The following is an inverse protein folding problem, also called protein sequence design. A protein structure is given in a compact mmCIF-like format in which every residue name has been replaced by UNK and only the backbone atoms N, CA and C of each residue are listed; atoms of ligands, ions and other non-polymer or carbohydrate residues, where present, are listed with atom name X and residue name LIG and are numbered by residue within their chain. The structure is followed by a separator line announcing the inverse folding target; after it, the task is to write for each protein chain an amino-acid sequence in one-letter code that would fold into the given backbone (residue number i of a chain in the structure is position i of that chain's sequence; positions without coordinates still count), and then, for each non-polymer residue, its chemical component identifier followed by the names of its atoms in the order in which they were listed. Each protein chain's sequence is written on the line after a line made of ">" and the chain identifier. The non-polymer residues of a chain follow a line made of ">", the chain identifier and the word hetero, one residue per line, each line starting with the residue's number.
data_IF_302062415072
#
_entry.id   IF_302062415072
#
_cell.length_a   1.000
_cell.length_b   1.000
_cell.length_c   1.000
_cell.angle_alpha   90.00
_cell.angle_beta   90.00
_cell.angle_gamma   90.00
#
_symmetry.space_group_name_H-M   'P 1'
#
loop_
_entity.id
_entity.type
_entity.pdbx_description
1 polymer ?
#
# COMPACT_ATOMS: atom_id res chain seq x y z
N UNK A 1 77.20 15.80 18.95
CA UNK A 1 76.67 14.11 19.96
C UNK A 1 75.58 14.56 21.15
N UNK A 2 74.03 13.68 20.71
CA UNK A 2 73.62 13.36 21.28
C UNK A 2 72.50 13.73 21.16
N UNK A 3 71.40 12.30 20.69
CA UNK A 3 69.89 11.98 20.36
C UNK A 3 69.51 12.23 21.44
N UNK A 4 68.28 12.85 21.10
CA UNK A 4 66.89 12.54 22.28
C UNK A 4 65.57 12.29 21.02
N UNK A 5 65.97 11.07 20.47
CA UNK A 5 64.22 10.50 19.83
C UNK A 5 62.91 10.77 20.83
N UNK A 6 61.92 11.72 20.48
CA UNK A 6 60.93 11.33 21.73
C UNK A 6 60.02 10.68 20.38
N UNK A 7 59.30 9.02 20.82
CA UNK A 7 58.59 8.26 20.20
C UNK A 7 57.19 9.06 20.21
N UNK A 8 56.44 9.65 19.74
CA UNK A 8 55.37 9.76 19.32
C UNK A 8 54.20 8.96 19.14
N UNK A 9 53.41 7.96 19.61
CA UNK A 9 52.71 6.90 19.47
C UNK A 9 51.42 7.21 19.17
N UNK A 10 51.22 7.60 17.79
CA UNK A 10 49.54 8.13 17.59
C UNK A 10 48.79 7.09 17.52
N UNK A 11 47.67 6.74 18.60
CA UNK A 11 46.67 6.40 17.98
C UNK A 11 45.70 6.06 17.26
N UNK A 12 45.73 5.37 16.21
CA UNK A 12 45.11 5.74 14.44
C UNK A 12 43.72 4.83 15.25
N UNK A 13 42.76 5.40 15.91
CA UNK A 13 41.16 4.97 15.84
C UNK A 13 41.11 4.43 14.12
N UNK A 14 41.18 3.71 13.82
CA UNK A 14 40.22 2.99 12.53
C UNK A 14 38.61 2.84 12.81
N UNK A 15 38.24 4.40 12.79
CA UNK A 15 36.66 3.92 12.90
C UNK A 15 36.48 3.26 11.55
N UNK A 16 36.04 2.33 12.44
CA UNK A 16 35.43 1.27 11.53
C UNK A 16 33.38 1.31 11.76
N UNK A 17 32.96 2.69 10.56
CA UNK A 17 31.71 3.28 10.17
C UNK A 17 31.09 1.64 10.00
N UNK A 18 29.88 1.51 11.00
CA UNK A 18 29.03 0.57 11.00
C UNK A 18 28.32 1.24 9.41
N UNK A 19 28.71 0.92 8.35
CA UNK A 19 27.25 1.30 7.24
C UNK A 19 26.48 0.61 7.77
N UNK A 20 25.44 1.61 8.20
CA UNK A 20 23.89 1.61 8.00
C UNK A 20 23.15 1.52 6.38
N UNK A 21 22.60 -0.13 6.36
CA UNK A 21 21.64 -0.26 5.47
C UNK A 21 21.27 1.25 4.36
N UNK A 22 21.20 1.20 3.23
CA UNK A 22 20.52 2.02 2.49
C UNK A 22 19.35 1.08 1.68
N UNK A 23 18.12 1.62 2.41
CA UNK A 23 16.97 0.96 2.24
C UNK A 23 16.72 0.75 0.25
N UNK A 24 17.11 1.57 -0.75
CA UNK A 24 16.06 1.85 -2.07
C UNK A 24 17.88 0.36 -2.27
N UNK A 25 18.76 0.38 -1.94
CA UNK A 25 19.81 -1.05 -2.57
C UNK A 25 19.10 -1.85 -2.15
N UNK A 26 18.41 -2.28 -0.93
CA UNK A 26 17.86 -3.29 -0.61
C UNK A 26 16.43 -3.58 -1.06
N UNK A 27 15.54 -2.73 -1.28
CA UNK A 27 14.16 -3.17 -1.40
C UNK A 27 13.53 -2.24 -2.12
N UNK A 28 12.70 -3.06 -3.22
CA UNK A 28 11.72 -2.10 -4.29
C UNK A 28 10.43 -2.23 -3.81
N UNK A 29 9.76 -1.09 -4.78
CA UNK A 29 7.61 -1.23 -4.12
C UNK A 29 7.25 -0.90 -5.63
N UNK A 30 6.27 -1.84 -5.82
CA UNK A 30 5.82 -2.03 -6.91
C UNK A 30 4.06 -1.66 -6.52
N UNK A 31 3.33 -1.72 -6.95
CA UNK A 31 1.95 -1.50 -7.26
C UNK A 31 1.58 -0.48 -6.45
N UNK A 32 1.98 0.56 -6.65
CA UNK A 32 1.09 1.66 -5.51
C UNK A 32 0.07 1.83 -6.00
N UNK A 33 -1.83 2.05 -5.07
CA UNK A 33 -2.47 2.28 -5.15
C UNK A 33 -3.07 3.08 -3.59
N UNK A 34 -3.01 3.80 -4.40
CA UNK A 34 -3.43 5.32 -3.05
C UNK A 34 -5.26 5.48 -3.46
N UNK A 35 -5.94 5.10 -2.18
CA UNK A 35 -7.48 4.69 -1.97
C UNK A 35 -7.75 5.41 -0.60
N UNK A 36 -9.59 5.46 -1.03
CA UNK A 36 -10.23 5.73 0.49
C UNK A 36 -10.96 4.25 1.04
N UNK A 37 -9.73 4.10 2.21
CA UNK A 37 -10.68 3.05 2.82
C UNK A 37 -11.87 3.22 3.70
N UNK A 38 -13.18 2.23 3.70
CA UNK A 38 -14.34 2.43 4.15
C UNK A 38 -13.68 2.09 5.92
N UNK A 39 -14.23 3.08 7.17
CA UNK A 39 -13.53 2.27 8.70
C UNK A 39 -15.71 1.99 9.29
N UNK A 40 -15.20 1.01 10.18
CA UNK A 40 -16.56 0.73 10.72
C UNK A 40 -17.22 1.88 10.68
N UNK A 41 -18.54 1.99 10.80
CA UNK A 41 -19.60 3.03 11.48
C UNK A 41 -19.57 3.47 12.67
N UNK A 42 -19.23 4.55 13.30
CA UNK A 42 -19.80 4.78 14.45
C UNK A 42 -20.65 5.63 14.67
N UNK A 43 -21.92 5.34 16.01
CA UNK A 43 -22.98 6.38 15.92
C UNK A 43 -23.34 6.98 14.78
N UNK A 44 -23.75 5.92 13.89
CA UNK A 44 -24.83 6.42 12.63
C UNK A 44 -24.14 6.67 11.83
N UNK A 45 -22.57 7.45 12.08
CA UNK A 45 -21.75 7.95 10.61
C UNK A 45 -20.77 7.52 10.02
N UNK A 46 -21.05 7.45 8.95
CA UNK A 46 -19.98 6.88 7.82
C UNK A 46 -18.47 7.48 7.91
N UNK A 47 -17.63 6.84 7.61
CA UNK A 47 -16.17 7.27 7.51
C UNK A 47 -15.45 6.80 6.80
N UNK A 48 -14.15 7.72 6.40
CA UNK A 48 -13.17 7.43 5.19
C UNK A 48 -11.72 8.08 5.55
N UNK A 49 -11.42 6.72 5.32
CA UNK A 49 -9.93 7.24 5.66
C UNK A 49 -8.93 7.06 4.80
N UNK A 50 -7.92 8.00 3.96
CA UNK A 50 -6.97 7.50 3.24
C UNK A 50 -6.03 6.61 3.16
N UNK A 51 -6.05 5.66 2.16
CA UNK A 51 -4.24 4.49 2.63
C UNK A 51 -4.32 4.14 1.21
N UNK A 52 -2.49 4.05 1.27
CA UNK A 52 -1.73 3.54 0.63
C UNK A 52 -1.67 2.10 0.90
N UNK A 53 -1.34 0.99 -0.53
CA UNK A 53 -1.17 -0.08 -0.60
C UNK A 53 -0.06 -0.15 -1.68
N UNK A 54 0.78 -1.25 -0.95
CA UNK A 54 1.99 -1.99 -2.20
C UNK A 54 2.65 -2.37 -2.46
N UNK A 55 3.50 -3.22 -3.26
CA UNK A 55 4.19 -4.62 -2.91
C UNK A 55 5.58 -4.12 -2.43
N UNK A 56 5.74 -4.82 -1.77
CA UNK A 56 7.46 -4.14 -0.65
C UNK A 56 8.10 -5.71 -1.37
N UNK A 57 9.50 -5.84 -2.19
CA UNK A 57 9.88 -6.62 -2.78
C UNK A 57 11.40 -6.52 -2.46
N UNK A 58 12.26 -7.80 -1.67
CA UNK A 58 13.72 -7.74 -1.56
C UNK A 58 14.39 -8.07 -2.36
N UNK A 59 14.89 -7.22 -3.22
CA UNK A 59 16.12 -7.18 -4.41
C UNK A 59 17.32 -7.54 -3.64
N UNK A 60 17.51 -7.97 -2.66
CA UNK A 60 19.35 -8.36 -1.97
C UNK A 60 19.04 -9.61 -2.09
N UNK A 61 20.47 -10.23 -2.29
CA UNK A 61 20.79 -11.07 -1.88
C UNK A 61 20.78 -12.26 -0.15
N UNK A 62 20.41 -11.14 0.74
CA UNK A 62 20.10 -11.61 2.22
C UNK A 62 18.85 -11.22 2.78
N UNK A 63 18.06 -12.65 3.26
CA UNK A 63 17.01 -12.45 4.06
C UNK A 63 16.61 -10.83 4.47
N UNK A 64 15.89 -10.14 4.82
CA UNK A 64 15.27 -8.76 5.59
C UNK A 64 15.26 -9.33 6.73
N UNK A 65 15.06 -8.67 7.53
CA UNK A 65 14.61 -9.31 9.30
C UNK A 65 14.20 -8.21 9.73
N UNK A 66 13.72 -6.87 9.44
CA UNK A 66 13.30 -5.74 10.09
C UNK A 66 13.09 -4.56 8.82
N UNK A 67 12.08 -4.65 8.83
CA UNK A 67 11.58 -3.52 7.88
C UNK A 67 10.31 -2.90 8.40
N UNK A 68 10.23 -1.61 8.41
CA UNK A 68 9.36 -0.68 8.83
C UNK A 68 8.59 0.11 7.64
N UNK A 69 7.83 0.79 7.53
CA UNK A 69 6.85 1.13 6.88
C UNK A 69 6.30 2.60 7.22
N UNK A 70 6.26 3.64 6.83
CA UNK A 70 5.08 4.60 7.78
C UNK A 70 4.57 5.57 6.10
N UNK A 71 3.42 6.32 6.77
CA UNK A 71 2.85 7.23 5.70
C UNK A 71 2.24 8.73 6.70
N UNK A 72 2.64 9.46 5.50
CA UNK A 72 2.05 10.62 5.73
C UNK A 72 1.19 10.92 4.88
N UNK A 73 0.44 11.82 5.27
CA UNK A 73 -1.29 12.15 4.75
C UNK A 73 -1.34 13.19 4.55
N UNK A 74 -1.91 14.16 3.64
CA UNK A 74 -1.41 15.94 3.76
C UNK A 74 -2.76 15.99 2.78
N UNK A 75 -3.18 17.25 2.55
CA UNK A 75 -5.06 17.72 2.11
C UNK A 75 -3.97 18.66 1.37
N UNK A 76 -4.86 18.68 -0.34
CA UNK A 76 -4.46 19.69 -1.03
C UNK A 76 -4.20 21.20 -0.28
N UNK A 77 -3.95 22.02 -0.46
CA UNK A 77 -3.99 23.70 0.35
C UNK A 77 -3.51 23.35 1.72
N UNK A 78 -2.75 22.38 2.29
CA UNK A 78 -2.43 22.06 3.05
C UNK A 78 -1.33 21.27 3.07
N UNK A 79 -0.15 21.19 2.40
CA UNK A 79 0.55 20.58 2.35
C UNK A 79 1.95 20.84 3.77
N UNK A 80 2.07 21.64 3.84
CA UNK A 80 3.15 22.40 4.98
C UNK A 80 2.53 21.14 6.67
N UNK A 81 1.09 20.62 6.22
CA UNK A 81 0.80 20.12 7.78
C UNK A 81 0.59 18.97 7.57
N UNK A 82 1.31 17.92 8.30
CA UNK A 82 0.77 16.87 8.67
C UNK A 82 -0.59 16.33 9.45
N UNK A 83 -1.32 15.98 7.66
CA UNK A 83 -3.02 15.96 8.57
C UNK A 83 -3.29 14.39 9.41
N UNK A 84 -3.21 13.36 9.11
CA UNK A 84 -2.49 12.12 9.14
C UNK A 84 -1.68 11.84 8.79
N UNK A 85 -0.99 9.87 10.09
CA UNK A 85 -0.11 9.36 9.50
C UNK A 85 -0.18 7.65 9.89
N UNK A 86 0.27 7.08 9.18
CA UNK A 86 0.49 6.01 9.26
C UNK A 86 1.40 4.77 10.02
N UNK A 87 1.59 3.73 10.51
CA UNK A 87 3.00 3.16 10.63
C UNK A 87 2.94 1.55 10.77
N UNK A 88 3.76 0.36 10.12
CA UNK A 88 3.46 -0.58 10.09
C UNK A 88 5.24 -1.14 10.05
N UNK A 89 5.56 -2.42 11.33
CA UNK A 89 6.18 -3.39 11.12
C UNK A 89 6.09 -4.23 9.99
N UNK A 90 6.31 -4.28 8.85
CA UNK A 90 6.18 -4.80 7.41
C UNK A 90 6.94 -5.87 7.54
N UNK A 91 8.00 -6.08 8.11
CA UNK A 91 8.87 -7.20 8.14
C UNK A 91 9.76 -7.69 9.81
N UNK A 92 9.64 -8.99 10.29
CA UNK A 92 10.34 -9.14 11.21
C UNK A 92 10.99 -10.05 11.97
N UNK A 93 12.07 -10.25 12.78
CA UNK A 93 13.15 -11.34 12.59
C UNK A 93 12.15 -12.87 12.80
N UNK A 94 10.76 -12.46 13.31
CA UNK A 94 9.82 -13.99 13.27
C UNK A 94 9.58 -14.22 12.33
N UNK A 95 9.20 -13.62 11.27
CA UNK A 95 8.66 -13.77 9.39
C UNK A 95 10.01 -12.91 8.35
N UNK A 96 11.03 -12.99 8.62
CA UNK A 96 11.86 -12.38 7.64
C UNK A 96 11.18 -12.78 5.74
N UNK A 97 11.45 -11.20 5.43
CA UNK A 97 11.56 -11.39 3.96
C UNK A 97 12.29 -11.95 3.16
N UNK A 98 12.48 -12.89 2.78
CA UNK A 98 13.34 -13.75 1.72
C UNK A 98 13.97 -13.24 0.59
N UNK A 99 14.84 -13.44 -0.18
CA UNK A 99 15.33 -12.35 -1.26
C UNK A 99 14.70 -13.26 -2.20
N UNK A 100 14.13 -11.61 -3.36
CA UNK A 100 13.24 -12.30 -4.33
C UNK A 100 11.63 -12.69 -3.76
N UNK A 101 11.51 -12.45 -2.59
CA UNK A 101 10.06 -12.47 -2.39
C UNK A 101 9.35 -11.21 -1.83
N UNK A 102 7.90 -10.95 -2.28
CA UNK A 102 7.68 -9.95 -2.29
C UNK A 102 6.40 -9.70 -0.87
N UNK A 103 5.91 -8.88 -0.31
CA UNK A 103 5.10 -8.85 0.56
C UNK A 103 3.91 -6.97 0.28
N UNK A 104 2.48 -7.70 0.66
CA UNK A 104 1.40 -6.44 0.50
C UNK A 104 1.58 -5.75 1.63
N UNK A 105 1.99 -4.07 1.88
CA UNK A 105 2.12 -3.92 2.82
C UNK A 105 0.86 -2.15 2.41
N UNK A 106 -0.29 -2.26 3.96
CA UNK A 106 -0.94 -1.38 3.53
C UNK A 106 -0.71 -0.57 4.62
N UNK A 107 -1.18 0.99 4.52
CA UNK A 107 -0.60 2.02 4.97
C UNK A 107 -2.29 3.02 5.23
N UNK A 108 -2.82 2.43 6.46
CA UNK A 108 -4.40 3.29 6.46
C UNK A 108 -3.93 4.51 7.49
N UNK A 109 -4.66 6.07 7.02
CA UNK A 109 -4.05 6.84 7.91
C UNK A 109 -5.34 6.38 9.49
N UNK A 110 -4.94 7.39 9.92
CA UNK A 110 -5.35 7.84 11.79
C UNK A 110 -6.10 8.77 11.45
N UNK A 111 -6.09 9.72 10.23
CA UNK A 111 -7.21 10.81 9.71
C UNK A 111 -8.32 10.52 8.95
N UNK A 112 -9.40 10.96 8.86
CA UNK A 112 -10.73 10.60 8.28
C UNK A 112 -11.47 12.02 8.09
N UNK A 113 -12.34 11.51 6.64
CA UNK A 113 -13.79 12.29 6.77
C UNK A 113 -15.09 11.19 7.58
N UNK A 114 -15.77 12.26 7.79
CA UNK A 114 -16.93 11.56 8.06
C UNK A 114 -18.29 11.85 7.76
N UNK A 115 -19.54 11.76 7.54
CA UNK A 115 -20.50 12.00 6.94
C UNK A 115 -22.00 11.13 7.54
N UNK A 116 -23.08 12.01 7.29
CA UNK A 116 -24.18 11.12 8.08
C UNK A 116 -25.10 10.43 6.97
N UNK A 117 -24.51 10.94 5.55
CA UNK A 117 -24.76 10.56 3.90
C UNK A 117 -24.17 9.25 4.15
N UNK A 118 -24.46 8.73 2.49
CA UNK A 118 -23.86 8.15 1.78
C UNK A 118 -22.13 8.04 1.51
N UNK A 119 -21.21 7.19 1.45
CA UNK A 119 -20.10 7.51 1.06
C UNK A 119 -20.03 7.62 0.02
N UNK A 120 -20.09 7.78 -0.78
CA UNK A 120 -20.48 8.10 -2.40
C UNK A 120 -20.01 9.94 -2.80
N UNK A 121 -20.91 10.32 -1.77
CA UNK A 121 -21.69 11.83 -1.61
C UNK A 121 -20.27 12.36 -0.91
N UNK A 122 -19.35 11.91 -0.11
CA UNK A 122 -19.05 12.48 0.68
C UNK A 122 -17.38 12.83 -0.41
N UNK A 123 -16.97 12.74 -1.30
CA UNK A 123 -16.21 13.43 -2.37
C UNK A 123 -16.65 14.61 -2.97
N UNK A 124 -18.01 14.81 -2.74
CA UNK A 124 -18.82 16.65 -3.85
C UNK A 124 -18.73 17.43 -2.56
N UNK A 125 -18.94 17.08 -1.62
CA UNK A 125 -19.03 17.64 -0.40
C UNK A 125 -18.05 19.13 -0.15
N UNK A 126 -18.21 20.41 -0.23
CA UNK A 126 -17.72 21.61 -0.14
C UNK A 126 -16.33 21.46 0.79
N UNK A 127 -16.26 20.40 1.67
CA UNK A 127 -15.18 20.47 2.99
C UNK A 127 -14.48 19.50 2.39
N UNK A 128 -14.82 18.97 1.73
CA UNK A 128 -13.51 17.78 1.38
C UNK A 128 -13.09 18.16 0.17
N UNK A 129 -11.15 17.75 0.66
CA UNK A 129 -9.71 18.19 0.20
C UNK A 129 -9.44 16.89 -0.33
N UNK A 130 -8.82 17.20 -1.62
CA UNK A 130 -8.11 15.72 -2.10
C UNK A 130 -6.81 15.83 -1.09
N UNK A 131 -6.18 13.96 -0.88
CA UNK A 131 -5.37 13.84 0.00
C UNK A 131 -3.93 13.12 -0.81
N UNK A 132 -3.10 13.70 -0.63
CA UNK A 132 -2.02 13.37 -1.21
C UNK A 132 -1.20 12.39 0.06
N UNK A 133 -0.34 11.16 -0.29
CA UNK A 133 0.24 10.14 0.43
C UNK A 133 1.54 10.62 0.39
N UNK A 134 2.48 10.63 1.27
CA UNK A 134 4.02 10.29 1.05
C UNK A 134 4.18 9.17 2.02
N UNK A 135 5.25 8.32 1.63
CA UNK A 135 5.58 7.15 2.43
C UNK A 135 7.15 6.91 2.39
N UNK A 136 7.49 6.56 3.50
CA UNK A 136 9.01 6.12 3.71
C UNK A 136 9.31 4.59 4.41
N UNK A 137 10.27 4.20 4.03
CA UNK A 137 10.69 2.59 4.67
C UNK A 137 12.25 2.99 5.27
N UNK A 138 12.10 2.27 6.40
CA UNK A 138 13.49 1.90 7.04
C UNK A 138 13.88 0.73 7.13
N UNK A 139 14.94 -0.15 6.90
CA UNK A 139 15.79 -1.16 7.05
C UNK A 139 16.37 -1.21 8.10
N UNK A 140 16.03 -2.02 9.35
CA UNK A 140 16.69 -2.22 10.35
C UNK A 140 16.80 -0.97 11.37
N UNK A 141 18.41 -0.37 11.41
CA UNK A 141 18.57 1.01 12.13
C UNK A 141 19.25 2.10 11.42
N UNK A 142 18.58 2.06 9.86
CA UNK A 142 18.62 2.76 8.84
C UNK A 142 17.67 4.32 9.25
N UNK A 143 18.30 5.01 8.04
CA UNK A 143 17.10 5.98 8.24
C UNK A 143 16.12 5.98 7.73
N UNK A 144 15.02 6.72 7.79
CA UNK A 144 13.46 6.91 6.96
C UNK A 144 13.67 7.35 5.32
N UNK A 145 14.05 6.66 4.50
CA UNK A 145 13.72 6.93 3.03
C UNK A 145 12.63 6.79 2.32
N UNK A 146 12.27 8.34 1.75
CA UNK A 146 11.37 8.45 0.85
C UNK A 146 10.91 7.69 0.15
N UNK A 147 9.61 6.53 -0.83
CA UNK A 147 9.88 5.77 -1.60
C UNK A 147 9.10 6.20 -2.55
N UNK A 148 8.04 6.68 -2.10
CA UNK A 148 6.69 7.42 -3.26
C UNK A 148 5.75 8.88 -2.38
N UNK A 149 5.60 9.22 -3.56
CA UNK A 149 4.25 10.70 -2.83
C UNK A 149 3.27 10.42 -3.91
N UNK A 150 2.41 10.40 -3.86
CA UNK A 150 1.46 10.24 -4.65
C UNK A 150 0.05 10.51 -4.44
N UNK A 151 -0.53 11.22 -5.52
CA UNK A 151 -2.51 11.82 -4.67
C UNK A 151 -2.77 10.28 -4.56
N UNK A 152 -3.83 10.59 -3.22
CA UNK A 152 -4.91 9.50 -3.05
C UNK A 152 -6.17 9.93 -4.22
N UNK A 153 -6.32 8.75 -5.20
CA UNK A 153 -7.30 8.54 -6.06
C UNK A 153 -9.04 8.99 -5.06
N UNK A 154 -9.91 9.74 -5.90
CA UNK A 154 -11.03 9.76 -4.99
C UNK A 154 -11.82 8.69 -5.33
N UNK A 155 -11.50 7.30 -5.18
CA UNK A 155 -12.00 6.24 -5.27
C UNK A 155 -12.45 5.04 -3.81
N UNK A 156 -13.71 4.39 -3.59
CA UNK A 156 -13.50 3.58 -2.52
C UNK A 156 -12.90 2.26 -2.44
N UNK A 157 -12.03 1.93 -2.19
CA UNK A 157 -11.13 0.47 -1.91
C UNK A 157 -10.26 0.58 -3.04
N UNK A 158 -8.92 -0.55 -2.54
CA UNK A 158 -8.44 -0.77 -3.44
C UNK A 158 -8.63 -1.45 -4.96
N UNK A 159 -7.37 -0.79 -6.02
CA UNK A 159 -8.24 -1.70 -7.31
C UNK A 159 -7.44 -3.08 -7.25
N UNK A 160 -8.86 -3.50 -7.61
CA UNK A 160 -9.02 -5.49 -7.85
C UNK A 160 -7.80 -5.63 -9.03
N UNK A 161 -6.79 -6.07 -8.71
CA UNK A 161 -5.98 -7.09 -9.68
C UNK A 161 -6.57 -7.43 -11.09
N UNK A 162 -8.01 -7.47 -10.52
CA UNK A 162 -8.76 -8.61 -11.43
C UNK A 162 -9.41 -7.52 -13.10
N UNK A 163 -9.00 -6.54 -12.32
CA UNK A 163 -9.22 -5.30 -13.62
C UNK A 163 -8.59 -4.87 -14.69
N UNK A 164 -7.55 -5.39 -14.26
CA UNK A 164 -5.77 -5.18 -15.13
C UNK A 164 -5.39 -6.50 -16.13
N UNK A 165 -5.85 -7.39 -15.41
CA UNK A 165 -5.83 -8.89 -16.46
C UNK A 165 -7.03 -8.76 -16.69
N UNK A 166 -7.22 -8.98 -18.31
CA UNK A 166 -8.55 -9.09 -19.26
C UNK A 166 -9.23 -10.64 -18.80
N UNK A 167 -9.35 -10.84 -17.66
CA UNK A 167 -10.02 -11.80 -17.62
C UNK A 167 -11.20 -12.21 -17.64
N UNK A 168 -11.64 -12.48 -19.06
CA UNK A 168 -13.22 -12.73 -19.44
C UNK A 168 -14.05 -12.52 -18.32
N UNK A 169 -15.44 -12.48 -17.92
CA UNK A 169 -16.12 -12.48 -17.51
C UNK A 169 -16.63 -14.13 -17.97
N UNK A 170 -16.72 -14.81 -16.67
CA UNK A 170 -17.06 -16.03 -16.52
C UNK A 170 -18.06 -16.20 -18.12
N UNK A 171 -18.51 -16.73 -18.97
CA UNK A 171 -19.32 -17.08 -19.91
C UNK A 171 -20.61 -17.63 -19.64
N UNK A 172 -21.76 -17.41 -19.43
CA UNK A 172 -22.96 -18.21 -18.82
C UNK A 172 -22.70 -19.37 -19.40
N UNK A 173 -22.77 -20.67 -19.23
CA UNK A 173 -23.03 -21.75 -18.87
C UNK A 173 -23.71 -22.08 -20.11
N UNK A 174 -22.96 -22.83 -21.58
CA UNK A 174 -23.32 -23.05 -22.56
C UNK A 174 -24.67 -23.77 -22.26
N UNK A 175 -25.89 -23.31 -22.57
CA UNK A 175 -26.96 -24.12 -22.39
C UNK A 175 -26.67 -25.53 -23.36
N UNK A 176 -26.75 -26.36 -22.43
CA UNK A 176 -26.85 -27.92 -23.14
C UNK A 176 -28.21 -28.02 -23.99
N UNK A 177 -27.75 -28.28 -25.19
CA UNK A 177 -28.66 -28.65 -26.78
C UNK A 177 -29.16 -30.03 -26.06
N UNK A 178 -29.88 -30.25 -25.53
CA UNK A 178 -31.13 -31.37 -25.20
C UNK A 178 -31.95 -31.45 -24.07
N UNK A 179 -33.48 -30.42 -24.62
CA UNK A 179 -34.50 -30.88 -24.62
C UNK A 179 -36.08 -30.89 -25.79
N UNK A 180 -36.38 -31.94 -26.50
CA UNK A 180 -37.26 -32.10 -27.17
C UNK A 180 -38.35 -31.02 -26.96
N UNK A 181 -38.84 -30.25 -27.90
CA UNK A 181 -39.85 -29.38 -28.48
C UNK A 181 -41.45 -30.25 -27.37
N UNK A 182 -42.12 -29.70 -26.68
CA UNK A 182 -43.47 -30.14 -26.93
C UNK A 182 -44.18 -29.68 -28.22
N UNK A 183 -44.91 -30.37 -28.58
CA UNK A 183 -45.82 -30.39 -29.68
C UNK A 183 -46.95 -29.93 -29.79
N UNK A 184 -47.26 -29.22 -30.19
CA UNK A 184 -48.56 -28.16 -30.24
C UNK A 184 -50.12 -29.31 -30.57
N UNK A 185 -50.85 -28.86 -29.63
CA UNK A 185 -52.17 -29.63 -30.05
C UNK A 185 -52.96 -29.33 -31.17
N UNK A 186 -53.45 -30.01 -32.13
CA UNK A 186 -54.15 -29.84 -33.24
C UNK A 186 -55.32 -29.69 -33.21
N UNK A 187 -55.85 -28.17 -34.03
CA UNK A 187 -57.39 -28.02 -33.57
C UNK A 187 -58.46 -28.95 -34.38
N UNK A 188 -59.37 -29.15 -33.43
CA UNK A 188 -60.45 -30.40 -33.93
C UNK A 188 -61.33 -29.49 -35.01
N UNK A 189 -61.96 -30.21 -35.93
CA UNK A 189 -62.74 -29.62 -36.73
C UNK A 189 -63.88 -29.48 -36.53
N UNK A 190 -65.25 -28.59 -36.95
CA UNK A 190 -66.37 -28.37 -36.15
C UNK A 190 -66.91 -29.56 -37.39
N UNK A 191 -68.34 -30.15 -37.36
CA UNK A 191 -69.44 -30.68 -38.30
C UNK A 191 -70.32 -30.09 -37.35
#
# INVERSE_FOLDING_TARGET
>A
MNSRLGLAAGLALAATSCRTPEPKALLDVSDVDAYWAVEPTMGGEQYIAPAVKFRLHNRSETPQHSVQAMAVFRRKGEENLSWGSAFEQAVSRKAPLAPGHSIPVTLKSDARYHSQGPIEGMFGHPQYRDALVEFFIRVGSSGWVSFGRVPVERRIGARSVAAESGVLAPSPPAASPGAPSPSSPSPSRPH
#
